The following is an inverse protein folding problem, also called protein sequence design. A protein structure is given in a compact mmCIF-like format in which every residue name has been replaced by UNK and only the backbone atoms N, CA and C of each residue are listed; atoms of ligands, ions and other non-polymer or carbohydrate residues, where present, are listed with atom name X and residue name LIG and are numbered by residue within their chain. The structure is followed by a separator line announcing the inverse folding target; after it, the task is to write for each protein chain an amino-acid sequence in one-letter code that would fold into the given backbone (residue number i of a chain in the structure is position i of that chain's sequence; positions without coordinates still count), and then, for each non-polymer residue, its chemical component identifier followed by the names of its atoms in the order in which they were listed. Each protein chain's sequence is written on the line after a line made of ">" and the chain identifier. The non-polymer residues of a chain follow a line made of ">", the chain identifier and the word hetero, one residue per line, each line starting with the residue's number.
data_IF_635089868061
#
_entry.id   IF_635089868061
#
_cell.length_a   1.000
_cell.length_b   1.000
_cell.length_c   1.000
_cell.angle_alpha   90.00
_cell.angle_beta   90.00
_cell.angle_gamma   90.00
#
_symmetry.space_group_name_H-M   'P 1'
#
loop_
_entity.id
_entity.type
_entity.pdbx_description
1 polymer ?
#
# COMPACT_ATOMS: atom_id res chain seq x y z
N UNK A 1 -19.57 26.20 13.28
CA UNK A 1 -19.05 25.17 12.89
C UNK A 1 -17.25 24.94 12.19
N UNK A 2 -17.30 23.90 13.06
CA UNK A 2 -16.01 23.48 13.07
C UNK A 2 -15.46 22.70 11.66
N UNK A 3 -14.75 23.51 10.85
CA UNK A 3 -14.41 22.49 9.50
C UNK A 3 -13.25 22.08 9.59
N UNK A 4 -12.74 21.29 10.45
CA UNK A 4 -11.68 20.35 11.08
C UNK A 4 -11.68 18.88 10.77
N UNK A 5 -13.25 18.63 11.20
CA UNK A 5 -13.05 17.23 11.59
C UNK A 5 -13.83 16.70 9.67
N UNK A 6 -14.89 17.43 9.56
CA UNK A 6 -15.23 17.37 7.79
C UNK A 6 -13.98 17.11 6.97
N UNK A 7 -13.14 17.99 6.83
CA UNK A 7 -11.78 18.47 6.25
C UNK A 7 -10.90 17.21 6.36
N UNK A 8 -10.87 16.50 7.97
CA UNK A 8 -10.09 15.78 8.23
C UNK A 8 -10.58 14.25 7.26
N UNK A 9 -11.85 14.18 7.63
CA UNK A 9 -12.66 12.36 6.85
C UNK A 9 -12.18 12.67 5.64
N UNK A 10 -11.95 13.80 4.42
CA UNK A 10 -11.86 13.86 3.23
C UNK A 10 -10.52 13.49 3.20
N UNK A 11 -9.69 14.15 3.36
CA UNK A 11 -7.84 13.85 3.50
C UNK A 11 -7.66 12.24 3.68
N UNK A 12 -8.13 12.09 4.83
CA UNK A 12 -8.10 10.52 4.98
C UNK A 12 -8.25 10.08 3.84
N UNK A 13 -9.88 9.84 3.64
CA UNK A 13 -10.36 9.30 2.33
C UNK A 13 -9.23 9.49 0.89
N UNK A 14 -8.64 10.64 0.96
CA UNK A 14 -7.87 10.58 -0.43
C UNK A 14 -6.70 10.28 -0.47
N UNK A 15 -5.76 9.72 1.04
CA UNK A 15 -4.99 9.83 1.56
C UNK A 15 -4.83 8.27 1.00
N UNK A 16 -5.64 7.51 1.54
CA UNK A 16 -5.56 6.04 1.29
C UNK A 16 -5.96 5.69 -0.14
N UNK A 17 -7.09 6.29 -1.05
CA UNK A 17 -7.62 6.31 -2.20
C UNK A 17 -6.50 6.87 -3.31
N UNK A 18 -5.50 7.52 -2.95
CA UNK A 18 -4.50 7.43 -3.63
C UNK A 18 -3.16 6.71 -3.78
N UNK A 19 -3.37 6.83 -2.48
CA UNK A 19 -1.62 6.32 -1.87
C UNK A 19 -1.77 4.56 -2.69
N UNK A 20 -3.21 3.65 -2.73
CA UNK A 20 -3.09 2.72 -2.82
C UNK A 20 -2.58 2.41 -4.66
N UNK A 21 -2.98 3.29 -5.60
CA UNK A 21 -2.71 2.93 -6.72
C UNK A 21 -1.18 2.88 -7.09
N UNK A 22 -0.32 3.19 -6.70
CA UNK A 22 0.94 3.08 -6.90
C UNK A 22 1.34 1.84 -6.44
N UNK A 23 1.50 1.08 -5.47
CA UNK A 23 1.49 0.07 -4.80
C UNK A 23 0.48 -1.42 -6.11
N UNK A 24 -0.27 -1.19 -6.29
CA UNK A 24 -1.51 -2.08 -6.82
C UNK A 24 -0.74 -2.38 -8.22
N UNK A 25 -0.23 -0.80 -9.07
CA UNK A 25 -0.06 -1.32 -10.58
C UNK A 25 1.55 -2.07 -10.09
N UNK A 26 2.45 -1.63 -8.75
CA UNK A 26 4.02 -2.20 -9.04
C UNK A 26 3.62 -3.79 -8.23
N UNK A 27 2.77 -4.07 -7.69
CA UNK A 27 2.41 -5.20 -7.23
C UNK A 27 1.82 -6.12 -8.33
N UNK A 28 1.35 -6.16 -8.99
CA UNK A 28 0.80 -6.72 -10.31
C UNK A 28 1.49 -6.96 -11.21
N UNK A 29 2.43 -6.13 -11.27
CA UNK A 29 3.41 -5.96 -12.55
C UNK A 29 4.75 -6.87 -11.73
N UNK A 30 4.73 -7.10 -10.77
CA UNK A 30 5.66 -7.95 -10.10
C UNK A 30 5.23 -9.12 -10.11
N UNK A 31 4.05 -9.27 -9.60
CA UNK A 31 3.64 -10.88 -9.63
C UNK A 31 3.52 -11.72 -10.41
N UNK A 32 2.97 -10.70 -11.97
CA UNK A 32 3.07 -10.88 -13.30
C UNK A 32 4.78 -11.17 -13.73
N UNK A 33 5.65 -10.90 -13.70
CA UNK A 33 6.74 -11.07 -13.82
C UNK A 33 7.38 -12.21 -13.40
N UNK A 34 7.39 -12.31 -11.88
CA UNK A 34 7.66 -13.52 -10.75
C UNK A 34 6.67 -14.69 -11.23
N UNK A 35 5.66 -15.10 -11.98
CA UNK A 35 4.57 -16.23 -12.67
C UNK A 35 5.32 -16.57 -13.54
N UNK A 36 5.72 -15.43 -15.14
CA UNK A 36 6.13 -15.85 -15.85
C UNK A 36 8.06 -16.45 -15.60
N UNK A 37 8.61 -15.84 -14.41
CA UNK A 37 9.92 -16.63 -14.65
C UNK A 37 9.78 -17.71 -13.67
N UNK A 38 8.75 -18.09 -12.94
CA UNK A 38 8.60 -19.71 -12.15
C UNK A 38 7.50 -20.56 -13.39
N UNK A 39 6.82 -19.76 -14.72
CA UNK A 39 6.62 -20.72 -15.67
C UNK A 39 7.91 -21.57 -16.26
N UNK A 40 9.00 -20.51 -16.93
CA UNK A 40 10.12 -20.87 -17.64
C UNK A 40 11.25 -21.49 -16.36
N UNK A 41 11.30 -21.28 -15.14
CA UNK A 41 12.22 -22.29 -14.41
C UNK A 41 11.46 -22.73 -13.28
N UNK A 42 10.84 -23.57 -13.13
CA UNK A 42 9.60 -23.97 -11.97
C UNK A 42 10.73 -24.37 -11.08
N UNK A 43 11.90 -25.02 -11.53
CA UNK A 43 12.57 -25.39 -10.14
C UNK A 43 12.95 -24.72 -9.08
N UNK A 44 13.61 -23.51 -9.73
CA UNK A 44 13.42 -21.86 -9.31
C UNK A 44 12.26 -21.18 -8.20
N UNK A 45 10.89 -21.63 -8.47
CA UNK A 45 9.54 -21.31 -7.99
C UNK A 45 9.67 -21.06 -6.20
N UNK A 46 10.73 -21.78 -5.12
CA UNK A 46 10.65 -21.30 -4.12
C UNK A 46 11.62 -20.18 -3.71
N UNK A 47 12.54 -19.73 -4.77
CA UNK A 47 13.48 -18.62 -4.36
C UNK A 47 12.61 -17.66 -5.26
N UNK A 48 12.21 -17.54 -6.45
CA UNK A 48 11.64 -16.49 -6.94
C UNK A 48 10.31 -15.93 -5.78
N UNK A 49 9.61 -16.55 -5.30
CA UNK A 49 8.56 -16.45 -4.40
C UNK A 49 8.85 -15.51 -3.26
N UNK A 50 10.19 -16.26 -2.45
CA UNK A 50 10.80 -15.64 -1.33
C UNK A 50 11.13 -14.24 -1.71
N UNK A 51 11.72 -13.87 -2.85
CA UNK A 51 12.30 -12.47 -3.28
C UNK A 51 11.05 -11.90 -3.54
N UNK A 52 9.85 -12.06 -4.16
CA UNK A 52 9.02 -11.73 -4.64
C UNK A 52 8.39 -10.56 -3.58
N UNK A 53 7.82 -12.05 -2.20
CA UNK A 53 6.95 -11.35 -0.95
C UNK A 53 7.94 -10.36 -0.36
N UNK A 54 9.49 -10.27 -0.62
CA UNK A 54 9.98 -9.03 0.21
C UNK A 54 10.34 -7.99 -0.70
N UNK A 55 10.34 -8.10 -1.77
CA UNK A 55 10.12 -7.04 -2.66
C UNK A 55 8.56 -6.23 -2.24
N UNK A 56 7.48 -7.03 -2.61
CA UNK A 56 5.64 -7.14 -2.30
C UNK A 56 5.52 -5.86 -1.12
N UNK A 57 6.38 -7.17 0.12
CA UNK A 57 6.11 -6.16 1.08
C UNK A 57 6.94 -4.51 0.97
N UNK A 58 8.16 -4.33 0.49
CA UNK A 58 8.60 -3.04 0.81
C UNK A 58 7.89 -2.28 0.08
N UNK A 59 7.15 -2.56 -1.37
CA UNK A 59 5.85 -1.72 -2.54
C UNK A 59 5.12 -1.78 -0.78
N UNK A 60 4.35 -2.61 -0.61
CA UNK A 60 2.92 -2.28 0.13
C UNK A 60 3.48 -1.42 1.66
N UNK A 61 4.59 -1.42 2.01
CA UNK A 61 4.76 -0.24 3.00
C UNK A 61 4.20 1.38 2.53
N UNK A 62 4.56 1.33 1.59
CA UNK A 62 4.58 2.75 0.75
C UNK A 62 2.87 3.07 0.93
N UNK A 63 1.93 2.31 0.41
CA UNK A 63 0.42 1.90 1.02
C UNK A 63 -0.16 2.40 2.61
N UNK A 64 0.26 1.87 3.23
CA UNK A 64 0.84 1.47 4.98
C UNK A 64 1.07 2.93 5.64
N UNK A 65 1.99 3.48 5.06
CA UNK A 65 1.91 4.91 5.18
C UNK A 65 1.18 5.75 5.38
N UNK A 66 0.39 6.10 3.84
CA UNK A 66 -0.85 6.59 3.46
C UNK A 66 -2.04 6.25 4.61
N UNK A 67 -2.35 5.21 5.11
CA UNK A 67 -2.91 4.36 6.07
C UNK A 67 -2.80 4.87 7.32
N UNK A 68 -1.91 4.82 7.27
CA UNK A 68 -1.11 5.13 8.93
C UNK A 68 -1.55 6.61 9.26
N UNK A 69 -1.46 7.34 8.55
CA UNK A 69 -1.75 9.03 8.47
C UNK A 69 -3.13 9.21 8.05
N UNK A 70 -3.57 8.68 7.64
CA UNK A 70 -5.49 8.56 7.82
C UNK A 70 -5.95 7.75 8.91
N UNK A 71 -5.39 6.97 9.86
CA UNK A 71 -6.11 7.28 10.79
C UNK A 71 -5.86 7.23 11.51
N UNK A 72 -4.49 8.49 12.05
CA UNK A 72 -3.92 9.48 13.09
C UNK A 72 -4.63 10.23 12.69
N UNK A 73 -5.51 10.70 11.49
CA UNK A 73 -5.95 11.90 11.10
C UNK A 73 -8.09 11.49 12.12
N UNK A 74 -8.03 10.39 12.16
CA UNK A 74 -9.91 9.88 12.45
C UNK A 74 -9.55 9.96 14.01
N UNK A 75 -8.39 9.08 14.27
CA UNK A 75 -8.42 8.80 15.82
C UNK A 75 -7.73 9.60 16.42
N UNK A 76 -6.55 9.99 16.35
CA UNK A 76 -5.45 10.57 16.76
C UNK A 76 -5.37 12.31 16.18
N UNK A 77 -6.01 12.98 15.91
CA UNK A 77 -6.56 14.10 15.67
C UNK A 77 -5.81 15.11 16.05
N UNK A 78 -4.60 15.73 16.15
CA UNK A 78 -4.34 16.86 17.21
C UNK A 78 -4.74 18.15 17.26
N UNK A 79 -5.67 18.55 16.26
CA UNK A 79 -6.58 19.59 15.99
C UNK A 79 -7.91 19.73 16.50
N UNK A 80 -8.32 18.14 17.06
CA UNK A 80 -10.08 18.12 18.14
C UNK A 80 -9.85 17.30 19.11
N UNK A 81 -8.59 18.30 20.06
CA UNK A 81 -8.52 17.42 21.36
C UNK A 81 -9.71 17.48 22.39
#
# INVERSE_FOLDING_TARGET
>A
MDYVPLASIFCAAFAVAFGAIGPALAEGRAVAAAMDAIARQPEAANTISRTLFVGLAMIETTAIYCLVIALLLLFANPMLG
#
